data_IF_751004794927
#
_entry.id   IF_751004794927
#
_cell.length_a   1.000
_cell.length_b   1.000
_cell.length_c   1.000
_cell.angle_alpha   90.00
_cell.angle_beta   90.00
_cell.angle_gamma   90.00
#
_symmetry.space_group_name_H-M   'P 1'
#
loop_
_entity.id
_entity.type
_entity.pdbx_description
1 polymer ?
#
# COMPACT_ATOMS: atom_id res chain seq x y z
N UNK A 1 -57.01 19.43 -10.35
CA UNK A 1 -56.36 19.27 -11.38
C UNK A 1 -54.70 20.51 -11.35
N UNK A 2 -53.80 19.42 -11.61
CA UNK A 2 -52.13 20.35 -11.33
C UNK A 2 -52.04 21.17 -12.15
N UNK A 3 -51.35 22.34 -12.57
CA UNK A 3 -50.77 22.96 -14.23
C UNK A 3 -50.05 24.22 -13.14
N UNK A 4 -49.01 24.72 -14.21
CA UNK A 4 -48.35 25.59 -14.09
C UNK A 4 -48.96 26.85 -14.15
N UNK A 5 -48.55 27.92 -13.45
CA UNK A 5 -49.30 29.23 -13.70
C UNK A 5 -48.63 29.86 -14.88
N UNK A 6 -47.54 29.76 -15.24
CA UNK A 6 -46.89 30.76 -16.79
C UNK A 6 -46.81 29.34 -17.61
N UNK A 7 -47.60 29.72 -18.89
CA UNK A 7 -46.86 29.15 -19.69
C UNK A 7 -45.64 29.04 -20.91
N UNK A 8 -45.07 29.73 -20.31
CA UNK A 8 -43.48 30.51 -21.07
C UNK A 8 -42.85 30.56 -20.68
N UNK A 9 -42.08 30.56 -19.26
CA UNK A 9 -40.96 30.10 -18.28
C UNK A 9 -40.32 28.95 -19.03
N UNK A 10 -38.82 29.05 -19.01
CA UNK A 10 -37.91 28.29 -18.64
C UNK A 10 -37.13 27.78 -16.77
N UNK A 11 -36.83 26.33 -17.02
CA UNK A 11 -36.49 25.97 -15.76
C UNK A 11 -37.27 25.94 -15.01
N UNK A 12 -37.01 25.97 -13.59
CA UNK A 12 -37.88 25.38 -12.28
C UNK A 12 -39.25 26.13 -12.28
N UNK A 13 -40.30 25.90 -11.88
CA UNK A 13 -41.47 26.40 -11.89
C UNK A 13 -42.02 26.01 -10.63
N UNK A 14 -42.92 26.21 -10.16
CA UNK A 14 -43.95 25.91 -9.11
C UNK A 14 -45.24 25.46 -9.32
N UNK A 15 -45.80 24.03 -9.05
CA UNK A 15 -47.55 23.46 -9.39
C UNK A 15 -48.04 23.91 -8.73
N UNK A 16 -48.83 24.17 -9.54
CA UNK A 16 -50.75 25.05 -8.49
C UNK A 16 -51.61 23.84 -8.65
N UNK A 17 -52.29 23.79 -7.73
CA UNK A 17 -53.70 22.99 -8.08
C UNK A 17 -55.18 24.05 -8.04
N UNK A 18 -56.25 23.55 -8.60
CA UNK A 18 -57.58 24.04 -8.56
C UNK A 18 -58.46 22.88 -7.32
N UNK A 19 -59.07 24.36 -6.61
CA UNK A 19 -60.09 23.15 -5.11
C UNK A 19 -61.39 23.86 -5.59
N UNK A 20 -62.14 23.00 -5.78
CA UNK A 20 -63.45 23.43 -6.28
C UNK A 20 -64.25 22.34 -5.20
N UNK A 21 -65.63 22.95 -4.31
CA UNK A 21 -66.23 21.85 -3.24
C UNK A 21 -67.76 22.72 -3.45
N UNK A 22 -68.74 21.78 -3.50
CA UNK A 22 -69.72 22.72 -3.43
C UNK A 22 -70.70 23.11 -1.91
N UNK A 23 -70.09 21.99 -0.94
CA UNK A 23 -70.66 22.69 0.24
C UNK A 23 -69.24 22.00 1.35
N UNK A 24 -68.72 23.04 2.03
CA UNK A 24 -69.28 24.36 1.89
C UNK A 24 -68.77 25.02 0.64
N UNK A 25 -69.25 26.07 -0.18
CA UNK A 25 -69.17 26.41 -1.40
C UNK A 25 -67.65 27.13 -1.33
N UNK A 26 -66.64 26.13 -2.06
CA UNK A 26 -64.93 26.83 -1.93
C UNK A 26 -64.43 27.52 -3.40
N UNK A 27 -64.12 27.62 -4.46
CA UNK A 27 -63.41 27.98 -5.51
C UNK A 27 -62.36 29.05 -5.36
N UNK A 28 -61.14 28.06 -5.44
CA UNK A 28 -59.88 28.28 -5.73
C UNK A 28 -59.11 27.94 -7.01
N UNK A 29 -58.58 28.84 -7.81
CA UNK A 29 -58.59 29.03 -8.73
C UNK A 29 -56.60 28.15 -9.08
N UNK A 30 -55.82 28.65 -8.20
CA UNK A 30 -54.54 28.97 -7.64
C UNK A 30 -54.01 28.61 -6.18
N UNK A 31 -53.78 27.54 -6.33
CA UNK A 31 -53.38 26.72 -4.94
C UNK A 31 -51.94 26.21 -4.73
N UNK A 32 -51.29 27.12 -4.16
CA UNK A 32 -49.78 26.61 -4.32
C UNK A 32 -49.06 25.36 -3.70
N UNK A 33 -48.44 24.25 -4.24
CA UNK A 33 -49.06 23.01 -4.17
C UNK A 33 -46.86 22.81 -3.42
N UNK A 34 -46.43 23.82 -3.14
CA UNK A 34 -44.90 23.79 -2.57
C UNK A 34 -44.37 22.80 -3.52
N UNK A 35 -44.75 22.09 -4.46
CA UNK A 35 -44.20 21.01 -5.15
C UNK A 35 -43.60 21.85 -6.61
N UNK A 36 -41.93 21.84 -6.76
CA UNK A 36 -41.54 22.54 -7.64
C UNK A 36 -40.85 21.32 -8.96
N UNK A 37 -41.18 21.47 -10.40
CA UNK A 37 -41.03 20.60 -11.36
C UNK A 37 -39.97 21.53 -12.73
N UNK A 38 -39.30 20.95 -12.94
CA UNK A 38 -38.91 20.92 -14.36
C UNK A 38 -39.51 21.51 -15.66
N UNK A 39 -39.74 22.77 -16.34
CA UNK A 39 -40.86 22.83 -17.13
C UNK A 39 -40.38 22.07 -18.36
N UNK A 40 -39.64 21.81 -18.77
CA UNK A 40 -39.34 21.09 -19.74
C UNK A 40 -40.15 19.58 -19.45
N UNK A 41 -39.81 18.80 -19.00
CA UNK A 41 -40.47 17.59 -18.11
C UNK A 41 -41.80 17.64 -17.49
N UNK A 42 -42.26 18.41 -17.26
CA UNK A 42 -43.81 18.73 -16.82
C UNK A 42 -44.65 19.12 -18.43
N UNK A 43 -43.29 19.72 -19.43
CA UNK A 43 -44.74 19.95 -20.55
C UNK A 43 -44.56 18.75 -21.80
N UNK A 44 -43.27 17.98 -21.64
CA UNK A 44 -43.57 16.87 -22.18
C UNK A 44 -44.06 16.00 -21.86
N UNK A 45 -44.13 15.83 -19.98
CA UNK A 45 -45.51 14.67 -19.94
C UNK A 45 -46.63 15.49 -19.87
N UNK A 46 -47.34 16.51 -20.12
CA UNK A 46 -48.10 16.87 -20.24
C UNK A 46 -48.58 16.97 -21.62
N UNK A 47 -48.15 17.37 -23.08
CA UNK A 47 -48.15 17.07 -24.20
C UNK A 47 -48.72 15.57 -24.62
N UNK A 48 -48.41 14.47 -23.67
CA UNK A 48 -48.36 12.87 -24.09
C UNK A 48 -49.77 12.63 -23.35
N UNK A 49 -50.39 13.55 -22.50
CA UNK A 49 -51.27 13.08 -21.31
C UNK A 49 -52.95 13.98 -21.47
N UNK A 50 -53.94 13.73 -22.01
CA UNK A 50 -55.21 13.64 -22.28
C UNK A 50 -55.58 13.41 -20.80
N UNK A 51 -54.82 12.45 -19.82
CA UNK A 51 -55.55 11.73 -18.65
C UNK A 51 -54.45 12.00 -17.80
N UNK A 52 -54.49 12.71 -16.91
CA UNK A 52 -53.83 12.86 -15.36
C UNK A 52 -53.19 12.00 -14.95
N UNK A 53 -52.68 11.43 -15.02
CA UNK A 53 -52.33 10.18 -15.12
C UNK A 53 -50.88 9.47 -15.27
N UNK A 54 -49.68 9.47 -14.50
CA UNK A 54 -48.54 9.10 -14.50
C UNK A 54 -47.93 9.41 -15.49
N UNK A 55 -46.70 10.42 -15.25
CA UNK A 55 -45.48 10.30 -15.68
C UNK A 55 -44.97 8.64 -15.42
N UNK A 56 -44.82 8.30 -16.56
CA UNK A 56 -43.34 7.10 -17.27
C UNK A 56 -42.55 6.96 -17.23
N UNK A 57 -41.75 6.55 -15.72
CA UNK A 57 -40.70 6.38 -15.56
C UNK A 57 -39.87 6.90 -14.06
N UNK A 58 -39.01 6.62 -13.61
CA UNK A 58 -37.95 6.60 -12.23
C UNK A 58 -38.62 7.91 -11.26
N UNK A 59 -38.34 8.95 -12.48
CA UNK A 59 -38.62 10.58 -11.55
C UNK A 59 -40.27 10.50 -11.79
N UNK A 60 -41.30 10.41 -12.80
CA UNK A 60 -42.22 10.33 -12.48
C UNK A 60 -43.29 9.20 -11.70
N UNK A 61 -42.74 8.43 -11.13
CA UNK A 61 -42.83 8.06 -10.27
C UNK A 61 -43.42 8.98 -8.87
N UNK A 62 -41.96 9.58 -8.59
CA UNK A 62 -41.85 10.11 -7.51
C UNK A 62 -42.66 11.98 -7.19
N UNK A 63 -43.04 11.76 -8.46
CA UNK A 63 -43.78 13.07 -8.38
C UNK A 63 -45.33 12.88 -8.30
N UNK A 64 -45.36 11.73 -9.18
CA UNK A 64 -47.23 11.36 -9.09
C UNK A 64 -47.33 11.09 -7.56
N UNK A 65 -46.47 10.48 -6.97
CA UNK A 65 -46.61 10.08 -5.09
C UNK A 65 -46.40 11.23 -4.73
N UNK A 66 -45.68 12.58 -5.28
CA UNK A 66 -46.10 13.74 -4.19
C UNK A 66 -47.54 14.65 -4.17
N UNK A 67 -48.14 14.60 -6.12
CA UNK A 67 -49.39 15.05 -6.50
C UNK A 67 -50.15 14.16 -5.60
N UNK A 68 -50.39 13.02 -5.73
CA UNK A 68 -51.34 12.00 -4.65
C UNK A 68 -51.38 12.49 -3.33
N UNK A 69 -50.43 12.84 -2.46
CA UNK A 69 -50.27 12.92 -1.28
C UNK A 69 -50.87 14.52 -0.85
N UNK A 70 -50.74 15.68 -2.17
CA UNK A 70 -51.22 16.71 -2.01
C UNK A 70 -53.20 16.41 -2.12
N UNK A 71 -53.16 15.81 -2.90
CA UNK A 71 -54.79 15.87 -3.05
C UNK A 71 -55.35 14.77 -1.85
N UNK A 72 -54.42 14.08 -0.84
CA UNK A 72 -54.83 13.12 0.13
C UNK A 72 -54.91 14.44 0.97
N UNK A 73 -54.11 15.44 1.46
CA UNK A 73 -53.59 16.50 2.22
C UNK A 73 -55.08 17.25 1.95
N UNK A 74 -55.39 17.55 1.32
CA UNK A 74 -56.84 19.06 0.43
C UNK A 74 -57.80 17.73 1.01
N UNK A 75 -57.93 16.93 1.03
CA UNK A 75 -58.97 16.25 1.00
C UNK A 75 -59.12 15.16 2.48
N UNK A 76 -58.28 15.48 3.30
CA UNK A 76 -57.96 15.02 4.53
C UNK A 76 -58.81 16.94 5.47
N UNK A 77 -58.08 17.58 5.49
CA UNK A 77 -58.40 19.23 5.42
C UNK A 77 -59.63 19.55 5.42
N UNK A 78 -60.63 18.74 4.67
CA UNK A 78 -61.74 19.08 4.46
C UNK A 78 -62.08 18.34 5.29
N UNK A 79 -61.97 17.06 5.30
CA UNK A 79 -62.31 15.82 6.60
C UNK A 79 -62.60 16.69 7.73
N UNK A 80 -61.60 17.04 8.52
CA UNK A 80 -61.39 17.42 9.89
C UNK A 80 -62.16 18.88 9.80
N UNK A 81 -62.94 19.62 8.90
CA UNK A 81 -63.60 20.45 8.66
C UNK A 81 -62.55 22.05 9.23
N UNK A 82 -61.16 21.59 8.91
CA UNK A 82 -60.34 22.80 8.73
C UNK A 82 -60.47 23.67 7.44
N UNK A 83 -61.34 23.82 6.27
CA UNK A 83 -61.40 24.34 5.23
C UNK A 83 -63.04 24.47 5.45
N UNK A 84 -63.42 25.64 5.25
CA UNK A 84 -64.64 25.99 5.62
C UNK A 84 -65.27 27.21 4.72
N UNK A 85 -64.10 27.86 4.45
CA UNK A 85 -64.38 29.02 3.99
C UNK A 85 -63.66 29.42 2.62
N UNK A 86 -63.66 30.28 1.41
CA UNK A 86 -62.83 30.93 0.73
C UNK A 86 -61.61 31.69 1.59
N UNK A 87 -61.37 32.43 2.76
CA UNK A 87 -60.43 32.93 3.32
C UNK A 87 -59.73 32.20 4.24
N UNK A 88 -59.59 30.04 3.84
CA UNK A 88 -58.97 29.16 4.44
C UNK A 88 -57.98 29.07 3.45
N UNK A 89 -57.91 29.48 2.25
CA UNK A 89 -56.61 29.31 0.60
C UNK A 89 -55.58 29.20 1.99
N UNK A 90 -54.65 30.12 3.17
CA UNK A 90 -53.60 30.14 3.13
C UNK A 90 -53.25 29.08 4.03
N UNK A 91 -54.16 28.74 5.01
CA UNK A 91 -53.80 27.59 5.26
C UNK A 91 -53.73 26.21 5.13
N UNK A 92 -54.35 25.93 3.57
CA UNK A 92 -54.42 24.80 2.86
C UNK A 92 -52.60 25.03 2.32
N UNK A 93 -52.53 26.02 1.95
CA UNK A 93 -51.41 26.23 0.96
C UNK A 93 -50.37 26.17 2.13
N UNK A 94 -50.04 26.71 3.30
CA UNK A 94 -49.38 26.38 4.38
C UNK A 94 -49.01 24.73 4.55
N UNK A 95 -50.17 24.22 4.88
CA UNK A 95 -49.69 22.82 4.95
C UNK A 95 -49.40 21.81 3.84
N UNK A 96 -49.94 22.47 2.49
CA UNK A 96 -48.78 21.82 1.77
C UNK A 96 -47.15 22.56 1.56
N UNK A 97 -47.00 23.05 1.84
CA UNK A 97 -45.58 23.93 1.82
C UNK A 97 -44.90 23.02 2.91
N UNK A 98 -45.88 23.15 3.96
CA UNK A 98 -45.03 22.22 5.01
C UNK A 98 -44.42 20.70 4.87
N UNK A 99 -45.56 20.05 3.70
CA UNK A 99 -45.48 18.48 3.69
C UNK A 99 -44.49 18.57 2.55
N UNK A 100 -44.05 19.37 1.38
CA UNK A 100 -43.19 19.46 0.76
C UNK A 100 -42.20 19.90 1.52
N UNK A 101 -41.48 20.55 2.27
CA UNK A 101 -40.07 21.03 2.65
C UNK A 101 -39.86 19.77 3.63
N UNK A 102 -40.77 19.39 4.34
CA UNK A 102 -40.30 18.02 5.45
C UNK A 102 -40.14 16.68 4.43
N UNK A 103 -40.75 16.54 3.21
CA UNK A 103 -40.10 15.56 2.46
C UNK A 103 -38.61 15.77 1.65
N UNK A 104 -38.67 17.07 1.40
CA UNK A 104 -37.24 17.88 0.72
C UNK A 104 -36.34 17.44 2.05
N UNK A 105 -36.12 17.51 3.49
CA UNK A 105 -35.80 17.22 4.54
C UNK A 105 -34.90 16.08 4.72
N UNK A 106 -36.38 15.02 5.09
CA UNK A 106 -36.16 13.47 4.46
C UNK A 106 -35.09 13.12 3.70
N UNK A 107 -35.88 13.79 2.19
CA UNK A 107 -34.70 13.00 1.30
C UNK A 107 -33.31 13.36 1.44
N UNK A 108 -33.25 15.06 1.77
CA UNK A 108 -31.37 15.13 2.11
C UNK A 108 -31.11 14.06 3.27
N UNK A 109 -32.01 13.93 4.61
CA UNK A 109 -31.54 12.99 5.17
C UNK A 109 -30.91 11.74 4.59
N UNK A 110 -31.32 11.14 4.02
CA UNK A 110 -31.57 9.65 3.38
C UNK A 110 -30.01 9.86 2.44
N UNK A 111 -29.72 10.68 1.80
CA UNK A 111 -28.51 10.99 0.21
C UNK A 111 -27.63 10.86 1.48
N UNK A 112 -27.54 11.88 2.54
CA UNK A 112 -26.47 11.86 3.90
C UNK A 112 -25.95 10.79 3.70
N UNK A 113 -26.99 9.86 4.92
CA UNK A 113 -26.95 9.06 5.37
C UNK A 113 -26.30 7.51 3.91
N UNK A 114 -26.81 7.41 3.05
CA UNK A 114 -26.13 6.77 2.21
C UNK A 114 -24.58 7.03 1.70
N UNK A 115 -24.52 8.21 1.59
CA UNK A 115 -23.07 8.69 1.59
C UNK A 115 -22.04 8.35 2.49
N UNK A 116 -22.64 8.78 3.56
CA UNK A 116 -21.85 8.08 5.27
C UNK A 116 -21.75 6.50 5.05
N UNK A 117 -22.75 5.83 4.88
CA UNK A 117 -22.64 4.16 4.56
C UNK A 117 -21.51 4.36 3.55
N UNK A 118 -21.67 4.61 2.40
CA UNK A 118 -20.55 4.21 0.86
C UNK A 118 -19.39 4.65 1.82
N UNK A 119 -18.56 6.24 2.41
CA UNK A 119 -17.51 6.24 2.63
C UNK A 119 -17.27 5.12 4.01
N UNK A 120 -18.26 4.47 5.16
CA UNK A 120 -17.71 4.07 6.10
C UNK A 120 -17.61 2.05 5.45
N UNK A 121 -18.00 2.42 4.39
CA UNK A 121 -17.73 0.79 3.57
C UNK A 121 -15.94 0.76 2.96
N UNK A 122 -16.02 1.96 2.13
CA UNK A 122 -14.24 2.54 1.57
C UNK A 122 -13.65 2.52 2.75
N UNK A 123 -13.87 2.85 3.65
CA UNK A 123 -13.21 3.32 4.69
C UNK A 123 -12.89 2.05 5.35
N UNK A 124 -13.44 0.99 5.46
CA UNK A 124 -13.79 -0.36 6.03
C UNK A 124 -12.57 -1.37 5.15
N UNK A 125 -12.84 -1.36 3.72
CA UNK A 125 -12.41 -1.91 2.54
C UNK A 125 -10.89 -1.36 2.39
N UNK A 126 -10.80 -0.58 2.92
CA UNK A 126 -9.46 0.03 2.56
C UNK A 126 -8.39 -0.54 4.10
N UNK A 127 -8.82 -0.19 5.24
CA UNK A 127 -8.16 -1.11 6.34
C UNK A 127 -8.01 -2.15 6.13
N UNK A 128 -8.85 -2.53 5.93
CA UNK A 128 -8.31 -4.23 5.60
C UNK A 128 -7.37 -4.26 4.36
N UNK A 129 -7.76 -3.86 3.54
CA UNK A 129 -6.50 -4.10 2.36
C UNK A 129 -5.15 -3.92 2.82
N UNK A 130 -5.05 -2.38 3.63
CA UNK A 130 -4.04 -1.89 4.43
C UNK A 130 -3.29 -3.20 5.07
N UNK A 131 -4.19 -4.05 6.08
CA UNK A 131 -3.91 -5.10 7.39
C UNK A 131 -3.20 -6.50 6.30
N UNK A 132 -3.48 -6.42 4.75
CA UNK A 132 -3.08 -7.67 4.04
C UNK A 132 -1.59 -7.66 3.80
N UNK A 133 -0.86 -8.86 4.28
CA UNK A 133 0.54 -9.42 4.33
C UNK A 133 1.09 -8.96 3.10
N UNK A 134 0.39 -9.23 2.10
CA UNK A 134 1.52 -9.42 0.70
C UNK A 134 1.29 -7.47 0.15
N UNK A 135 0.21 -6.68 0.49
CA UNK A 135 0.30 -5.49 0.09
C UNK A 135 0.86 -4.43 1.18
N UNK A 136 1.01 -5.05 2.38
CA UNK A 136 1.68 -4.27 3.07
C UNK A 136 3.47 -4.53 2.55
N UNK A 137 3.84 -5.72 2.47
CA UNK A 137 5.04 -5.94 2.04
C UNK A 137 5.40 -5.07 0.50
N UNK A 138 4.48 -4.98 0.06
CA UNK A 138 4.06 -4.25 -1.35
C UNK A 138 4.77 -2.61 -0.88
N UNK A 139 3.93 -2.42 -0.20
CA UNK A 139 4.21 -1.12 0.10
C UNK A 139 5.79 -1.03 0.86
N UNK A 140 6.09 -1.49 1.49
CA UNK A 140 7.52 -1.20 2.26
C UNK A 140 7.98 -1.21 1.07
N UNK A 141 8.60 -2.63 0.64
CA UNK A 141 9.60 -3.05 -0.75
C UNK A 141 9.80 -1.58 -1.83
N UNK A 142 8.53 -0.80 -2.42
CA UNK A 142 8.49 -0.22 -2.71
C UNK A 142 9.19 1.38 -2.01
N UNK A 143 8.91 1.54 -0.93
CA UNK A 143 9.49 2.32 -0.07
C UNK A 143 11.19 2.56 0.10
N UNK A 144 11.44 1.37 0.26
CA UNK A 144 13.15 0.74 0.06
C UNK A 144 13.75 1.01 -1.31
N UNK A 145 13.09 0.57 -1.95
CA UNK A 145 13.41 0.94 -3.32
C UNK A 145 13.64 2.60 -4.19
N UNK A 146 12.55 3.33 -3.84
CA UNK A 146 12.40 4.82 -4.00
C UNK A 146 13.39 5.83 -2.63
N UNK A 147 13.91 5.32 -1.51
CA UNK A 147 14.94 5.36 -0.01
C UNK A 147 13.80 6.39 0.39
N UNK A 148 12.48 5.99 0.51
CA UNK A 148 11.83 7.13 1.35
C UNK A 148 11.42 6.42 2.41
N UNK A 149 11.53 4.96 3.23
CA UNK A 149 11.99 3.82 4.02
C UNK A 149 13.32 4.11 4.55
N UNK A 150 13.95 3.99 5.33
CA UNK A 150 15.24 3.97 5.66
C UNK A 150 15.18 3.26 6.67
N UNK A 151 16.56 2.46 6.96
CA UNK A 151 16.95 1.83 7.75
C UNK A 151 17.51 2.06 9.40
N UNK A 152 16.87 1.68 10.38
CA UNK A 152 17.46 2.28 11.82
C UNK A 152 17.71 3.78 11.79
N UNK A 153 18.95 3.99 11.80
CA UNK A 153 19.34 5.75 12.09
C UNK A 153 19.16 6.28 11.40
N UNK A 154 18.40 6.08 9.83
CA UNK A 154 18.25 7.03 8.55
C UNK A 154 19.20 6.93 7.86
N UNK A 155 20.04 5.55 7.76
CA UNK A 155 20.79 4.62 6.55
C UNK A 155 19.57 4.51 5.55
N UNK A 156 19.96 4.30 4.18
CA UNK A 156 19.81 3.78 3.32
C UNK A 156 19.76 2.10 2.94
N UNK A 157 18.85 1.53 2.68
CA UNK A 157 19.09 -0.02 2.47
C UNK A 157 20.45 -0.16 1.18
N UNK A 158 21.21 -0.78 1.61
CA UNK A 158 22.21 -1.34 0.53
C UNK A 158 21.03 -1.93 -0.44
N UNK A 159 22.49 -1.94 -1.73
CA UNK A 159 21.57 -3.26 -3.13
C UNK A 159 21.71 -4.18 -2.38
N UNK A 160 22.29 -4.83 -1.86
CA UNK A 160 22.42 -6.19 -1.08
C UNK A 160 21.11 -6.46 -0.26
N UNK A 161 20.65 -5.54 0.62
CA UNK A 161 19.83 -5.84 1.55
C UNK A 161 18.55 -5.72 0.73
N UNK A 162 18.28 -4.84 -0.31
CA UNK A 162 17.24 -4.86 -0.99
C UNK A 162 16.62 -6.42 -1.77
N UNK A 163 18.09 -6.46 -2.39
CA UNK A 163 17.41 -8.19 -2.84
C UNK A 163 17.32 -9.29 -1.86
N UNK A 164 18.02 -9.37 -1.07
CA UNK A 164 17.23 -9.92 0.02
C UNK A 164 15.86 -10.05 0.29
N UNK A 165 14.55 -8.38 0.56
CA UNK A 165 13.65 -8.02 0.30
C UNK A 165 13.02 -8.62 -0.87
N UNK A 166 13.79 -8.66 -1.89
CA UNK A 166 12.48 -9.09 -3.36
C UNK A 166 12.62 -10.48 -3.25
N UNK A 167 13.69 -11.14 -2.89
CA UNK A 167 13.52 -12.59 -2.85
C UNK A 167 13.03 -13.00 -1.91
N UNK A 168 12.54 -12.69 -0.78
CA UNK A 168 11.70 -12.65 0.52
C UNK A 168 10.52 -12.75 -0.26
N UNK A 169 10.08 -11.51 -1.35
CA UNK A 169 8.70 -11.18 -1.41
C UNK A 169 8.29 -11.94 -2.78
N UNK A 170 9.12 -12.83 -3.57
CA UNK A 170 8.48 -13.80 -4.14
C UNK A 170 8.17 -15.35 -3.20
N UNK A 171 8.78 -15.23 -2.47
CA UNK A 171 8.61 -16.72 -1.68
C UNK A 171 7.19 -16.40 -1.04
N UNK A 172 7.19 -15.11 -0.04
CA UNK A 172 5.90 -14.50 0.44
C UNK A 172 4.70 -14.85 -0.10
N UNK A 173 4.83 -14.11 -1.49
CA UNK A 173 3.75 -13.96 -2.38
C UNK A 173 3.35 -15.07 -2.75
N UNK A 174 4.15 -16.29 -3.23
CA UNK A 174 3.75 -17.42 -3.23
C UNK A 174 3.34 -18.83 -2.16
N UNK A 175 3.23 -18.47 -1.09
CA UNK A 175 3.02 -18.59 -0.17
C UNK A 175 1.91 -18.18 0.86
N UNK A 176 1.65 -16.88 0.38
CA UNK A 176 0.58 -16.43 1.21
C UNK A 176 -0.67 -15.26 0.34
N UNK A 177 -1.86 -16.36 0.25
CA UNK A 177 -2.62 -15.68 -0.55
C UNK A 177 -2.48 -14.39 -0.16
N UNK A 178 -3.38 -13.35 -1.44
CA UNK A 178 -3.25 -11.96 -1.46
C UNK A 178 -4.77 -11.25 0.00
N UNK A 179 -5.56 -12.12 0.19
CA UNK A 179 -6.37 -11.73 1.40
C UNK A 179 -5.88 -12.01 2.87
N UNK A 180 -4.83 -12.42 3.23
CA UNK A 180 -4.19 -13.03 4.27
C UNK A 180 -3.75 -11.53 5.21
N UNK A 181 -4.04 -11.52 6.67
CA UNK A 181 -4.25 -10.66 6.91
C UNK A 181 -3.19 -10.98 7.93
N UNK A 182 -2.59 -9.86 8.98
CA UNK A 182 -1.28 -10.24 10.03
C UNK A 182 -2.40 -10.27 11.30
N UNK A 183 -3.29 -10.40 11.16
CA UNK A 183 -4.58 -11.24 12.43
C UNK A 183 -4.77 -12.58 11.86
N UNK A 184 -4.46 -13.29 10.78
CA UNK A 184 -4.17 -14.62 10.52
C UNK A 184 -2.41 -15.12 11.04
N UNK A 185 -1.76 -14.04 11.52
CA UNK A 185 -0.77 -14.43 11.76
C UNK A 185 -0.32 -15.72 13.07
N UNK A 186 -0.48 -16.77 13.30
CA UNK A 186 -0.84 -17.61 14.25
C UNK A 186 0.29 -18.59 14.64
N UNK A 187 0.81 -19.37 15.35
CA UNK A 187 1.82 -20.56 15.07
C UNK A 187 1.87 -21.35 14.22
N UNK A 188 1.01 -22.09 13.59
CA UNK A 188 0.39 -22.84 12.52
C UNK A 188 0.72 -22.10 11.21
N UNK A 189 0.40 -20.69 10.84
CA UNK A 189 0.97 -19.78 9.92
C UNK A 189 2.42 -20.13 9.67
N UNK A 190 3.32 -19.87 11.26
CA UNK A 190 4.58 -19.84 10.88
C UNK A 190 5.11 -21.26 10.89
N UNK A 191 5.15 -22.23 11.58
CA UNK A 191 5.42 -23.30 11.36
C UNK A 191 4.90 -24.03 9.46
N UNK A 192 3.63 -23.65 8.94
CA UNK A 192 3.53 -23.45 7.67
C UNK A 192 4.27 -22.99 6.61
N UNK A 193 5.09 -21.76 6.83
CA UNK A 193 6.14 -20.67 5.80
C UNK A 193 6.79 -21.61 6.07
N UNK A 194 7.67 -21.94 7.44
CA UNK A 194 9.01 -22.87 7.59
C UNK A 194 8.61 -24.19 6.45
N UNK A 195 7.77 -24.73 7.06
CA UNK A 195 7.57 -25.67 6.22
C UNK A 195 7.79 -25.65 4.56
N UNK A 196 6.82 -24.79 4.32
CA UNK A 196 7.13 -24.77 2.26
C UNK A 196 8.24 -24.24 2.27
N UNK A 197 9.31 -23.33 3.08
CA UNK A 197 10.70 -23.03 2.74
C UNK A 197 11.57 -24.50 2.52
N UNK A 198 11.05 -25.41 3.87
CA UNK A 198 12.03 -26.92 3.30
C UNK A 198 11.34 -27.62 2.14
N UNK A 199 10.34 -27.52 1.94
CA UNK A 199 10.15 -28.02 0.58
C UNK A 199 10.57 -27.14 -0.39
N UNK A 200 11.04 -26.06 -0.71
CA UNK A 200 11.73 -25.30 -1.85
C UNK A 200 13.51 -26.35 -1.64
N UNK A 201 13.90 -27.32 -0.91
CA UNK A 201 15.12 -27.49 -0.43
C UNK A 201 15.77 -26.33 -0.13
N UNK A 202 15.37 -25.63 0.65
CA UNK A 202 16.70 -24.07 1.02
C UNK A 202 17.09 -25.09 2.70
N UNK A 203 18.26 -24.36 2.96
CA UNK A 203 18.85 -24.95 3.74
C UNK A 203 18.60 -23.48 5.27
N UNK A 204 18.67 -24.27 6.39
CA UNK A 204 18.04 -24.22 7.68
C UNK A 204 18.53 -22.72 7.77
N UNK A 205 20.06 -22.26 7.38
CA UNK A 205 20.42 -20.66 7.68
C UNK A 205 19.29 -19.56 6.68
N UNK A 206 19.21 -20.36 5.59
CA UNK A 206 18.31 -19.90 4.39
C UNK A 206 16.91 -19.09 4.96
N UNK A 207 16.39 -20.48 5.05
CA UNK A 207 14.83 -20.33 6.44
C UNK A 207 15.01 -19.43 7.31
N UNK A 208 16.24 -19.34 8.16
CA UNK A 208 16.14 -18.30 9.21
C UNK A 208 15.98 -17.08 9.26
N UNK A 209 16.97 -16.80 8.04
CA UNK A 209 16.73 -15.64 7.05
C UNK A 209 15.57 -14.74 6.96
N UNK A 210 14.98 -15.58 6.21
CA UNK A 210 13.37 -15.19 6.04
C UNK A 210 12.59 -15.32 6.64
N UNK A 211 12.73 -15.93 7.96
CA UNK A 211 12.07 -16.22 9.39
C UNK A 211 12.18 -14.68 9.42
N UNK A 212 13.62 -14.35 9.92
CA UNK A 212 13.58 -13.39 10.08
C UNK A 212 12.87 -11.64 9.51
N UNK A 213 13.12 -11.58 8.44
CA UNK A 213 12.38 -11.03 7.24
C UNK A 213 11.04 -10.85 7.58
N UNK A 214 10.64 -11.97 7.82
CA UNK A 214 8.50 -12.20 8.24
C UNK A 214 8.43 -11.20 9.47
N UNK A 215 9.30 -11.83 10.58
CA UNK A 215 9.64 -11.32 11.95
C UNK A 215 9.56 -9.10 12.05
N UNK A 216 10.62 -9.21 11.14
CA UNK A 216 10.76 -7.28 10.92
C UNK A 216 9.61 -7.08 9.90
N UNK A 217 8.99 -7.55 9.09
CA UNK A 217 7.81 -6.95 8.44
C UNK A 217 6.39 -6.94 9.48
N UNK A 218 6.30 -7.93 9.97
CA UNK A 218 5.31 -7.63 11.25
C UNK A 218 5.72 -7.13 12.14
N UNK A 219 6.70 -6.50 12.74
CA UNK A 219 6.81 -5.65 13.55
C UNK A 219 6.83 -4.23 13.17
N UNK A 220 7.35 -3.74 11.88
CA UNK A 220 6.97 -2.93 11.13
C UNK A 220 5.59 -2.08 10.77
N UNK A 221 5.39 -3.08 10.71
CA UNK A 221 3.68 -3.05 10.71
C UNK A 221 2.77 -3.05 12.18
N UNK A 222 3.50 -3.23 13.03
CA UNK A 222 2.73 -3.44 14.54
C UNK A 222 3.36 -1.45 14.84
N UNK A 223 5.03 -1.33 14.31
CA UNK A 223 5.08 -0.03 14.43
C UNK A 223 3.98 0.98 13.83
N UNK A 224 3.46 1.15 12.70
CA UNK A 224 2.55 1.63 11.82
C UNK A 224 1.25 1.78 12.54
N UNK A 225 0.97 0.65 13.29
CA UNK A 225 -0.25 0.74 13.91
C UNK A 225 -1.22 -0.36 12.95
N UNK A 226 -0.57 -1.22 12.04
CA UNK A 226 -1.68 -1.76 11.51
C UNK A 226 -1.51 -3.17 12.30
N UNK A 227 -0.63 -3.38 12.11
CA UNK A 227 -0.28 -5.15 13.09
C UNK A 227 -0.69 -4.81 14.66
N UNK A 228 -1.73 -5.33 14.94
CA UNK A 228 -2.19 -5.56 16.59
C UNK A 228 -1.99 -6.75 17.39
N UNK A 229 -1.65 -7.70 16.25
CA UNK A 229 -1.47 -9.13 16.97
C UNK A 229 -0.02 -9.92 17.45
N UNK A 230 -0.28 -9.94 19.08
CA UNK A 230 0.85 -10.06 19.52
C UNK A 230 1.50 -11.31 19.09
N UNK A 231 0.49 -12.21 18.66
CA UNK A 231 0.96 -13.50 18.49
C UNK A 231 2.36 -13.51 17.24
N UNK A 232 1.38 -12.42 16.63
CA UNK A 232 2.40 -12.43 15.20
C UNK A 232 3.55 -12.01 15.25
N UNK A 233 3.94 -11.34 16.47
CA UNK A 233 5.34 -10.39 17.08
C UNK A 233 6.40 -11.19 17.72
N UNK A 234 5.92 -12.87 17.91
CA UNK A 234 6.54 -13.75 19.14
C UNK A 234 6.80 -14.65 18.15
N UNK A 235 5.76 -15.36 16.96
CA UNK A 235 5.91 -17.17 16.79
C UNK A 235 7.28 -17.34 15.90
N UNK A 236 7.66 -16.08 15.08
CA UNK A 236 8.97 -16.39 14.44
C UNK A 236 10.36 -16.78 15.09
N UNK A 237 10.73 -17.96 15.38
CA UNK A 237 12.05 -18.19 16.03
C UNK A 237 12.53 -18.80 15.24
N UNK A 238 13.87 -18.56 15.16
CA UNK A 238 15.00 -19.14 14.67
C UNK A 238 15.29 -20.16 15.19
N UNK A 239 15.94 -21.34 14.33
CA UNK A 239 16.46 -22.33 14.62
C UNK A 239 17.62 -22.96 14.51
N UNK A 240 18.50 -23.50 15.83
CA UNK A 240 19.69 -23.83 15.78
C UNK A 240 20.12 -24.23 14.70
N UNK A 241 21.09 -23.68 13.47
CA UNK A 241 21.86 -25.02 13.20
C UNK A 241 22.42 -26.06 13.79
N UNK A 242 22.51 -27.28 13.81
CA UNK A 242 23.16 -28.29 14.39
C UNK A 242 24.24 -28.16 13.34
N UNK A 243 25.52 -29.12 14.26
CA UNK A 243 26.90 -28.80 13.15
C UNK A 243 27.00 -29.83 12.10
N UNK A 244 25.90 -30.59 12.13
CA UNK A 244 25.77 -31.71 11.15
C UNK A 244 25.35 -31.37 9.77
N UNK A 245 24.39 -29.79 10.01
CA UNK A 245 24.25 -29.08 8.31
C UNK A 245 25.17 -27.97 8.08
N UNK A 246 26.08 -27.70 9.16
CA UNK A 246 27.22 -26.86 9.07
C UNK A 246 27.93 -27.12 7.75
N UNK A 247 28.08 -26.88 6.98
CA UNK A 247 29.01 -26.95 5.33
C UNK A 247 30.88 -27.50 6.76
N UNK A 248 31.27 -28.47 6.42
CA UNK A 248 32.75 -28.37 6.54
C UNK A 248 33.81 -26.97 6.24
N UNK A 249 33.96 -26.10 7.14
CA UNK A 249 34.62 -25.02 6.18
C UNK A 249 35.93 -25.59 5.82
N UNK A 250 36.02 -25.45 4.17
CA UNK A 250 37.46 -25.95 3.03
C UNK A 250 38.30 -24.93 3.30
N UNK A 251 39.49 -25.31 3.70
CA UNK A 251 40.17 -24.56 3.67
C UNK A 251 42.01 -24.77 3.11
N UNK A 252 42.76 -24.06 2.53
CA UNK A 252 43.90 -24.81 2.14
C UNK A 252 44.41 -24.75 3.15
N UNK A 253 45.41 -26.58 3.32
CA UNK A 253 46.54 -26.43 3.99
C UNK A 253 48.18 -25.56 3.36
N UNK A 254 48.59 -25.39 4.04
CA UNK A 254 49.94 -24.32 3.93
C UNK A 254 50.65 -25.02 2.66
N UNK A 255 50.35 -26.74 2.38
CA UNK A 255 51.72 -27.61 1.42
C UNK A 255 50.65 -26.65 -0.09
N UNK A 256 49.35 -26.90 0.17
CA UNK A 256 47.97 -26.69 -1.07
C UNK A 256 48.62 -24.78 -1.37
N UNK A 257 48.81 -24.27 -0.38
CA UNK A 257 48.90 -22.67 -0.85
C UNK A 257 50.59 -22.50 -1.59
N UNK A 258 51.35 -23.21 -0.94
CA UNK A 258 52.89 -23.17 -1.45
C UNK A 258 52.79 -23.59 -3.12
N UNK A 259 52.31 -24.69 -2.91
CA UNK A 259 51.99 -25.21 -4.36
C UNK A 259 50.85 -24.45 -5.24
N UNK A 260 50.05 -23.58 -5.28
CA UNK A 260 49.38 -22.69 -5.67
C UNK A 260 50.27 -21.49 -6.42
N UNK A 261 51.14 -21.29 -5.16
CA UNK A 261 51.99 -20.07 -5.31
C UNK A 261 53.07 -20.27 -6.42
N UNK A 262 53.74 -22.08 -6.35
CA UNK A 262 54.37 -21.71 -7.50
C UNK A 262 54.08 -22.40 -8.38
N UNK A 263 52.75 -22.82 -9.01
CA UNK A 263 52.41 -22.69 -10.20
C UNK A 263 52.82 -21.91 -11.16
N UNK A 264 53.28 -21.87 -12.53
CA UNK A 264 53.55 -21.36 -13.60
C UNK A 264 52.09 -20.98 -14.36
N UNK A 265 51.60 -19.89 -13.84
CA UNK A 265 50.30 -19.49 -14.52
C UNK A 265 50.84 -18.01 -15.29
N UNK A 266 49.81 -17.66 -16.39
CA UNK A 266 50.36 -16.47 -17.34
C UNK A 266 48.38 -16.33 -17.60
N UNK A 267 48.68 -14.93 -17.73
CA UNK A 267 47.21 -14.30 -18.46
C UNK A 267 46.35 -13.72 -17.39
N UNK A 268 44.56 -14.13 -17.18
CA UNK A 268 43.73 -14.29 -16.39
C UNK A 268 43.82 -15.07 -15.33
N UNK A 269 44.80 -16.16 -15.19
CA UNK A 269 45.01 -17.72 -13.97
C UNK A 269 45.83 -16.49 -13.02
N UNK A 270 46.94 -16.11 -13.99
CA UNK A 270 47.84 -15.67 -12.83
C UNK A 270 47.78 -14.15 -12.43
N UNK A 271 46.78 -13.19 -12.82
CA UNK A 271 45.71 -12.29 -12.19
C UNK A 271 45.45 -12.46 -11.31
N UNK A 272 44.41 -14.10 -11.22
CA UNK A 272 43.75 -14.03 -10.47
C UNK A 272 44.40 -14.97 -9.11
N UNK A 273 45.27 -15.41 -9.23
CA UNK A 273 46.20 -16.49 -8.22
C UNK A 273 46.69 -14.93 -7.56
N UNK A 274 47.03 -13.92 -7.85
CA UNK A 274 48.15 -12.94 -7.50
C UNK A 274 46.88 -12.25 -6.47
N UNK A 275 45.51 -11.87 -6.75
CA UNK A 275 44.48 -11.49 -5.73
C UNK A 275 43.91 -12.50 -5.35
N UNK A 276 44.36 -13.78 -5.45
CA UNK A 276 43.56 -14.95 -3.84
C UNK A 276 44.82 -14.17 -3.07
N UNK A 277 46.22 -14.50 -3.22
CA UNK A 277 47.60 -14.48 -2.18
C UNK A 277 46.87 -12.77 -1.56
N UNK A 278 46.77 -12.01 -2.97
CA UNK A 278 46.36 -10.54 -1.61
C UNK A 278 45.33 -10.92 -0.39
N UNK A 279 44.27 -11.33 -0.74
CA UNK A 279 42.86 -11.68 -0.06
C UNK A 279 43.44 -12.59 1.42
N UNK A 280 44.66 -13.56 0.92
CA UNK A 280 45.25 -14.70 2.20
C UNK A 280 45.99 -13.34 2.91
N UNK A 281 47.10 -13.08 2.15
CA UNK A 281 47.82 -11.88 3.02
C UNK A 281 47.16 -10.59 4.15
N UNK A 282 46.31 -10.44 2.88
CA UNK A 282 45.39 -9.45 4.07
C UNK A 282 44.80 -9.34 4.80
N UNK A 283 43.92 -10.82 4.44
CA UNK A 283 42.68 -11.63 5.48
C UNK A 283 41.23 -10.66 5.40
N UNK A 284 41.20 -10.19 4.22
CA UNK A 284 40.35 -9.15 4.22
C UNK A 284 39.20 -9.52 3.46
N UNK A 285 37.84 -8.83 3.09
CA UNK A 285 36.60 -9.33 2.33
C UNK A 285 37.49 -9.34 1.15
N UNK A 286 36.48 -10.10 -0.10
CA UNK A 286 37.03 -9.50 -1.13
C UNK A 286 36.84 -8.11 -1.62
N UNK A 287 35.54 -7.54 -1.09
CA UNK A 287 35.16 -6.90 -1.87
C UNK A 287 36.33 -5.19 -0.92
N UNK A 288 36.68 -5.69 -0.27
CA UNK A 288 37.80 -4.50 0.50
C UNK A 288 39.20 -4.49 -0.38
N UNK A 289 39.87 -5.81 -0.56
CA UNK A 289 40.98 -6.38 -1.27
C UNK A 289 40.82 -5.58 -3.17
N UNK A 290 39.61 -5.52 -3.35
CA UNK A 290 39.38 -5.28 -4.45
C UNK A 290 39.34 -3.90 -5.23
N UNK A 291 38.95 -3.16 -3.65
CA UNK A 291 39.32 -1.77 -4.16
C UNK A 291 40.76 -1.29 -3.73
N UNK A 292 41.50 -2.00 -3.74
CA UNK A 292 42.66 -1.33 -3.37
C UNK A 292 43.67 -0.98 -4.69
N UNK A 293 44.62 0.27 -4.54
CA UNK A 293 45.52 0.43 -5.61
C UNK A 293 46.85 0.84 -5.02
N UNK A 294 47.29 1.28 -5.81
CA UNK A 294 49.05 1.81 -5.35
C UNK A 294 49.12 2.84 -4.29
N UNK A 295 48.67 3.62 -4.42
CA UNK A 295 48.34 4.22 -3.35
C UNK A 295 48.16 3.58 -2.07
N UNK A 296 47.55 2.68 -1.72
CA UNK A 296 47.39 2.10 -0.64
C UNK A 296 48.60 1.31 0.15
N UNK A 297 49.31 1.52 -1.07
CA UNK A 297 50.89 0.46 -0.80
C UNK A 297 52.02 1.66 -0.19
N UNK A 298 52.49 1.57 1.19
CA UNK A 298 53.22 2.48 1.33
C UNK A 298 54.69 2.10 2.48
N UNK A 299 55.62 2.50 2.59
CA UNK A 299 56.47 2.42 3.39
C UNK A 299 56.53 3.57 4.70
N UNK A 300 56.44 2.97 5.59
CA UNK A 300 56.90 4.06 6.83
C UNK A 300 57.91 4.32 6.74
N UNK A 301 58.40 5.34 7.78
CA UNK A 301 59.90 6.29 8.09
C UNK A 301 60.92 5.53 8.11
N UNK A 302 60.22 4.18 9.43
CA UNK A 302 60.66 3.18 10.29
C UNK A 302 61.24 1.53 9.09
N UNK A 303 60.74 2.37 7.86
CA UNK A 303 61.42 0.99 6.40
C UNK A 303 60.19 -0.23 6.46
N UNK A 304 59.04 -0.15 7.33
CA UNK A 304 58.14 -1.10 7.07
C UNK A 304 56.84 -1.07 6.02
N UNK A 305 56.64 -1.78 5.49
CA UNK A 305 56.13 -1.84 4.26
C UNK A 305 54.41 -2.02 4.64
N UNK A 306 53.39 -0.99 4.76
CA UNK A 306 52.17 -1.17 4.98
C UNK A 306 50.88 -0.88 3.85
N UNK A 307 50.04 -1.61 4.02
CA UNK A 307 49.03 -1.42 2.97
C UNK A 307 47.67 -0.99 3.87
N UNK A 308 47.61 0.49 3.29
CA UNK A 308 46.01 1.59 4.22
C UNK A 308 45.13 1.26 2.91
N UNK A 309 44.14 0.44 3.89
CA UNK A 309 42.87 0.36 2.55
C UNK A 309 41.57 1.32 4.16
N UNK A 310 40.59 1.13 3.12
CA UNK A 310 39.08 1.50 3.64
C UNK A 310 38.30 0.36 3.64
N UNK A 311 37.78 -0.43 4.90
CA UNK A 311 36.71 -1.25 5.31
C UNK A 311 35.24 -1.01 3.85
N UNK A 312 35.10 -1.13 3.26
CA UNK A 312 33.26 -0.91 2.73
C UNK A 312 32.35 -0.80 3.55
N UNK A 313 32.25 -2.24 4.59
CA UNK A 313 31.26 -2.76 5.51
C UNK A 313 31.49 -2.05 6.70
N UNK A 314 32.22 -1.65 7.48
CA UNK A 314 32.41 -0.91 8.23
C UNK A 314 32.84 0.40 8.80
N UNK A 315 33.06 0.86 7.58
CA UNK A 315 33.55 2.35 7.18
C UNK A 315 34.95 2.97 8.07
N UNK A 316 35.50 1.63 8.59
CA UNK A 316 36.67 1.96 9.25
C UNK A 316 38.22 1.92 8.39
N UNK A 317 39.12 2.55 8.42
CA UNK A 317 40.51 3.04 7.89
C UNK A 317 41.41 1.40 8.88
N UNK A 318 41.98 0.63 7.70
CA UNK A 318 43.23 -0.71 8.78
C UNK A 318 44.17 0.09 8.27
N UNK A 319 45.00 -0.48 8.71
CA UNK A 319 46.62 -0.63 8.19
C UNK A 319 47.40 -1.77 8.40
N UNK A 320 47.69 -2.69 7.38
CA UNK A 320 48.17 -4.13 7.62
C UNK A 320 49.89 -3.61 7.82
N UNK A 321 50.07 -4.47 8.45
CA UNK A 321 51.86 -4.26 8.48
C UNK A 321 52.18 -5.67 7.81
N UNK A 322 53.41 -5.12 6.86
CA UNK A 322 53.66 -6.61 6.16
C UNK A 322 54.83 -6.71 6.53
N UNK A 323 55.49 -8.00 7.04
CA UNK A 323 56.55 -8.37 7.53
C UNK A 323 56.89 -9.05 6.68
N UNK A 324 58.60 -9.30 6.28
CA UNK A 324 59.36 -10.09 5.27
C UNK A 324 59.02 -11.54 5.54
N UNK A 325 58.94 -11.62 6.62
CA UNK A 325 59.08 -12.96 6.89
C UNK A 325 58.05 -14.26 7.16
N UNK A 326 57.09 -13.63 6.65
CA UNK A 326 55.58 -13.61 6.63
C UNK A 326 55.22 -13.86 5.03
N UNK A 327 55.62 -13.11 4.03
CA UNK A 327 55.22 -12.92 2.75
C UNK A 327 56.05 -13.05 2.15
N UNK A 328 56.61 -14.14 1.03
CA UNK A 328 56.95 -14.85 0.60
C UNK A 328 57.57 -13.93 -0.49
N UNK A 329 58.70 -13.55 -0.46
CA UNK A 329 59.58 -12.43 -1.21
C UNK A 329 58.90 -12.03 -2.46
N UNK A 330 58.20 -13.04 -3.53
CA UNK A 330 57.69 -13.02 -4.62
C UNK A 330 56.32 -12.20 -4.23
N UNK A 331 55.60 -12.61 -3.49
CA UNK A 331 54.17 -12.05 -3.11
C UNK A 331 54.51 -10.67 -3.33
N UNK A 332 55.27 -9.96 -2.45
CA UNK A 332 55.82 -8.42 -1.95
C UNK A 332 56.70 -7.56 -3.54
N UNK A 333 57.23 -8.63 -4.30
CA UNK A 333 57.15 -8.56 -5.75
C UNK A 333 56.40 -7.85 -6.65
N UNK A 334 55.79 -8.54 -6.57
CA UNK A 334 54.48 -8.52 -7.87
C UNK A 334 53.85 -7.23 -7.30
N UNK A 335 53.68 -7.00 -6.28
CA UNK A 335 52.36 -6.40 -5.74
C UNK A 335 53.06 -4.62 -5.56
N UNK A 336 54.01 -4.79 -5.61
CA UNK A 336 55.10 -3.20 -6.14
C UNK A 336 55.44 -3.16 -7.41
N UNK A 337 55.04 -4.18 -7.61
CA UNK A 337 55.79 -4.23 -9.68
C UNK A 337 55.26 -3.02 -10.16
N UNK A 338 56.12 -2.64 -10.92
CA UNK A 338 55.18 -1.67 -11.79
C UNK A 338 54.44 -1.70 -13.08
N UNK A 339 54.38 -2.84 -13.12
CA UNK A 339 53.69 -3.72 -14.34
C UNK A 339 52.00 -4.41 -13.57
N UNK A 340 52.23 -3.78 -11.93
CA UNK A 340 50.69 -4.76 -11.43
C UNK A 340 49.92 -3.69 -11.88
N UNK A 341 48.82 -4.24 -12.84
CA UNK A 341 47.38 -3.49 -13.42
C UNK A 341 46.39 -4.30 -12.51
N UNK A 342 45.50 -3.68 -11.97
CA UNK A 342 44.65 -4.35 -11.24
C UNK A 342 43.43 -4.29 -12.53
N UNK A 343 43.23 -5.41 -12.33
CA UNK A 343 41.98 -5.44 -13.44
C UNK A 343 40.75 -5.68 -12.75
N UNK A 344 40.12 -4.15 -12.15
CA UNK A 344 39.20 -3.96 -11.82
C UNK A 344 38.29 -3.82 -12.78
N UNK A 345 37.58 -5.11 -13.27
CA UNK A 345 36.24 -5.04 -13.58
C UNK A 345 36.13 -6.12 -14.55
N UNK A 346 35.25 -6.97 -13.50
CA UNK A 346 34.13 -7.76 -13.92
C UNK A 346 32.95 -7.76 -13.43
N UNK A 347 32.27 -6.55 -14.02
CA UNK A 347 30.94 -5.93 -13.85
C UNK A 347 29.92 -7.39 -13.88
#
# INVERSE_FOLDING_TARGET
MFFLRTKRAEGIANLYTRVKKRNPYIKWEYVNTGISVDIEVWQKANRSIITWSKFIGGEGKELNAKLDRVSQTIDMLFAENKLKSNSDKPVLEEALVQIANNEAIKAKEEIKERQRKEQERKNAENLHKQKQIVHFFECFLNGIVEGSIRYGKGSEYTKSSIQVWKSFGRYLKEFCPEDKTFDDVTRQFADSFRQFLQNKHFMEMTINKYVTCFRKLCNLAAEEGINNNAVSLKVWKERTVKGSEAKAEVYLTEHEIDSLYAMRLSGIEEAVRDVFFLGICSGQRVSDYASLNKANFKRTDKGTDIISLYQIKTTDTLIIYCFPDYISTGVWTFLTSPNFVFIVGLS
#
